data_IF_959520556266
#
_entry.id   IF_959520556266
#
_cell.length_a   1.000
_cell.length_b   1.000
_cell.length_c   1.000
_cell.angle_alpha   90.00
_cell.angle_beta   90.00
_cell.angle_gamma   90.00
#
_symmetry.space_group_name_H-M   'P 1'
#
loop_
_entity.id
_entity.type
_entity.pdbx_description
1 polymer ?
#
# COMPACT_ATOMS: atom_id res chain seq x y z
N UNK A 1 -10.27 74.53 -25.47
CA UNK A 1 -9.62 72.63 -25.14
C UNK A 1 -10.38 72.62 -23.87
N UNK A 2 -11.91 72.23 -23.38
CA UNK A 2 -12.51 71.16 -24.08
C UNK A 2 -12.19 70.05 -23.47
N UNK A 3 -13.14 69.37 -22.32
CA UNK A 3 -13.54 68.10 -22.14
C UNK A 3 -13.08 67.76 -20.69
N UNK A 4 -13.38 68.42 -19.92
CA UNK A 4 -13.21 67.46 -18.00
C UNK A 4 -14.02 68.55 -17.18
N UNK A 5 -15.50 68.33 -17.67
CA UNK A 5 -16.46 68.56 -16.75
C UNK A 5 -17.76 67.61 -17.62
N UNK A 6 -17.68 66.22 -17.25
CA UNK A 6 -18.70 65.90 -17.30
C UNK A 6 -18.87 64.15 -17.22
N UNK A 7 -18.72 64.14 -15.13
CA UNK A 7 -18.32 62.72 -15.01
C UNK A 7 -18.77 62.49 -13.47
N UNK A 8 -19.48 63.63 -13.14
CA UNK A 8 -19.89 64.03 -11.63
C UNK A 8 -21.21 64.02 -11.15
N UNK A 9 -22.49 63.95 -11.93
CA UNK A 9 -23.70 64.26 -11.97
C UNK A 9 -24.60 63.13 -12.42
N UNK A 10 -24.20 61.99 -12.82
CA UNK A 10 -25.11 60.65 -12.86
C UNK A 10 -24.88 59.50 -11.85
N UNK A 11 -24.21 59.78 -10.89
CA UNK A 11 -24.50 58.96 -9.56
C UNK A 11 -25.15 59.39 -8.47
N UNK A 12 -26.18 60.28 -8.80
CA UNK A 12 -27.31 60.52 -7.91
C UNK A 12 -28.72 60.46 -8.36
N UNK A 13 -29.15 59.52 -8.62
CA UNK A 13 -30.12 58.69 -8.96
C UNK A 13 -30.89 57.40 -9.37
N UNK A 14 -30.93 56.59 -8.91
CA UNK A 14 -31.10 54.91 -9.05
C UNK A 14 -31.94 54.71 -7.50
N UNK A 15 -32.61 54.07 -7.54
CA UNK A 15 -33.63 53.46 -6.03
C UNK A 15 -32.99 52.20 -5.93
N UNK A 16 -33.08 52.04 -4.84
CA UNK A 16 -32.85 50.53 -4.30
C UNK A 16 -33.45 49.23 -4.50
N UNK A 17 -33.88 49.02 -5.79
CA UNK A 17 -34.77 47.90 -5.99
C UNK A 17 -34.50 47.20 -7.49
N UNK A 18 -33.41 47.37 -7.87
CA UNK A 18 -33.25 47.13 -8.89
C UNK A 18 -31.62 45.84 -8.90
N UNK A 19 -31.23 45.68 -7.37
CA UNK A 19 -29.33 45.50 -7.09
C UNK A 19 -30.34 43.96 -6.90
N UNK A 20 -31.55 43.73 -6.46
CA UNK A 20 -32.05 42.18 -6.02
C UNK A 20 -32.28 41.57 -7.15
N UNK A 21 -32.34 41.74 -8.53
CA UNK A 21 -32.66 41.24 -10.04
C UNK A 21 -30.95 40.50 -10.36
N UNK A 22 -30.23 41.15 -10.35
CA UNK A 22 -28.48 41.05 -10.57
C UNK A 22 -27.87 40.14 -9.37
N UNK A 23 -28.31 39.54 -8.80
CA UNK A 23 -27.83 38.77 -7.95
C UNK A 23 -28.79 37.34 -7.64
N UNK A 24 -29.91 37.64 -8.78
CA UNK A 24 -30.17 35.84 -8.72
C UNK A 24 -29.53 35.50 -9.88
N UNK A 25 -28.98 36.02 -10.80
CA UNK A 25 -28.47 35.70 -12.51
C UNK A 25 -27.14 35.07 -12.27
N UNK A 26 -26.28 35.47 -11.44
CA UNK A 26 -24.98 34.88 -11.13
C UNK A 26 -24.77 33.66 -10.00
N UNK A 27 -25.61 33.03 -9.52
CA UNK A 27 -25.94 31.88 -8.77
C UNK A 27 -26.60 30.59 -9.69
N UNK A 28 -26.42 30.58 -10.75
CA UNK A 28 -27.36 29.49 -11.52
C UNK A 28 -26.09 29.42 -12.73
N UNK A 29 -24.96 29.40 -12.85
CA UNK A 29 -24.27 29.33 -13.94
C UNK A 29 -22.15 29.33 -13.21
N UNK A 30 -22.43 28.68 -12.39
CA UNK A 30 -21.04 28.24 -11.87
C UNK A 30 -20.64 26.55 -11.37
N UNK A 31 -22.94 25.92 -11.86
CA UNK A 31 -22.61 24.89 -11.30
C UNK A 31 -22.33 24.30 -12.60
N UNK A 32 -21.36 23.29 -13.07
CA UNK A 32 -20.91 23.00 -14.37
C UNK A 32 -19.25 23.42 -14.72
N UNK A 33 -18.50 22.74 -14.21
CA UNK A 33 -17.08 22.86 -14.99
C UNK A 33 -16.32 24.07 -13.54
N UNK A 34 -15.91 23.32 -12.45
CA UNK A 34 -14.34 23.95 -12.19
C UNK A 34 -14.63 22.66 -10.96
N UNK A 35 -14.95 21.56 -10.98
CA UNK A 35 -14.01 20.59 -10.16
C UNK A 35 -12.60 20.69 -10.07
N UNK A 36 -12.04 21.40 -9.68
CA UNK A 36 -10.67 20.68 -9.30
C UNK A 36 -11.03 19.73 -8.09
N UNK A 37 -10.99 18.79 -8.44
CA UNK A 37 -10.78 17.34 -7.30
C UNK A 37 -9.06 17.92 -6.67
N UNK A 38 -9.77 18.31 -5.74
CA UNK A 38 -8.62 18.20 -5.16
C UNK A 38 -7.96 16.68 -4.61
N UNK A 39 -6.93 16.24 -5.16
CA UNK A 39 -6.14 14.80 -5.03
C UNK A 39 -6.20 15.19 -3.23
N UNK A 40 -6.62 15.25 -2.30
CA UNK A 40 -6.37 14.75 -1.09
C UNK A 40 -5.96 13.42 -1.29
N UNK A 41 -4.66 13.50 -0.92
CA UNK A 41 -3.98 12.15 0.04
C UNK A 41 -4.47 10.81 -0.54
N UNK A 42 -4.78 10.59 -1.53
CA UNK A 42 -4.81 8.72 -1.79
C UNK A 42 -3.24 8.39 -1.68
N UNK A 43 -2.96 7.31 -1.33
CA UNK A 43 -2.10 6.53 -1.34
C UNK A 43 -1.60 6.04 -2.16
N UNK A 44 0.02 6.41 -2.72
CA UNK A 44 -0.03 6.18 -4.61
C UNK A 44 0.16 4.20 -3.83
N UNK A 45 -0.42 3.69 -5.19
CA UNK A 45 -0.52 2.17 -5.30
C UNK A 45 -1.67 1.78 -4.73
N UNK A 46 -3.12 2.03 -4.26
CA UNK A 46 -3.65 1.25 -3.65
C UNK A 46 -4.82 0.64 -4.32
N UNK A 47 -4.83 0.38 -5.91
CA UNK A 47 -5.97 -0.22 -6.34
C UNK A 47 -5.23 -0.73 -7.63
N UNK A 48 -5.63 -2.17 -8.22
CA UNK A 48 -5.85 -2.93 -9.64
C UNK A 48 -6.46 -1.94 -10.01
N UNK A 49 -6.27 -0.77 -11.02
CA UNK A 49 -7.33 -0.12 -11.88
C UNK A 49 -6.89 -0.39 -13.65
N UNK A 50 -8.11 -1.03 -14.29
CA UNK A 50 -7.95 -0.16 -15.55
C UNK A 50 -8.73 1.07 -15.93
N UNK A 51 -7.90 1.56 -16.87
CA UNK A 51 -8.81 2.88 -17.32
C UNK A 51 -8.89 2.83 -18.97
N UNK A 52 -9.89 1.92 -19.50
CA UNK A 52 -9.90 1.99 -20.97
C UNK A 52 -10.17 3.56 -21.16
N UNK A 53 -9.75 4.32 -21.85
CA UNK A 53 -10.16 5.14 -22.97
C UNK A 53 -9.82 5.68 -24.34
N UNK A 54 -10.80 5.93 -25.43
CA UNK A 54 -10.57 6.01 -26.94
C UNK A 54 -11.51 7.15 -27.16
N UNK A 55 -11.47 7.75 -28.61
CA UNK A 55 -11.52 8.78 -29.05
C UNK A 55 -12.21 8.47 -30.34
N UNK A 56 -13.66 8.47 -30.46
CA UNK A 56 -14.35 8.91 -31.66
C UNK A 56 -14.57 9.76 -32.67
N UNK A 57 -13.75 10.26 -33.14
CA UNK A 57 -13.76 11.77 -34.20
C UNK A 57 -13.12 11.21 -35.55
N UNK A 58 -14.02 10.72 -36.32
CA UNK A 58 -14.42 10.74 -37.37
C UNK A 58 -15.79 10.71 -37.81
N UNK A 59 -16.15 12.13 -38.50
CA UNK A 59 -17.25 11.83 -39.65
C UNK A 59 -16.72 11.05 -40.97
N UNK A 60 -17.02 10.05 -40.55
CA UNK A 60 -16.96 9.10 -42.19
C UNK A 60 -17.45 9.62 -43.56
N UNK A 61 -18.54 10.55 -43.33
CA UNK A 61 -19.20 11.01 -44.40
C UNK A 61 -20.53 10.12 -44.38
N UNK A 62 -20.54 9.03 -44.00
CA UNK A 62 -21.41 8.23 -43.93
C UNK A 62 -22.47 7.48 -42.74
N UNK A 63 -23.52 8.43 -42.73
CA UNK A 63 -23.87 8.07 -41.42
C UNK A 63 -24.46 5.80 -41.16
N UNK A 64 -24.19 5.18 -41.37
CA UNK A 64 -24.27 4.20 -41.99
C UNK A 64 -23.04 3.10 -41.13
N UNK A 65 -21.63 3.84 -42.49
CA UNK A 65 -20.41 3.19 -41.24
C UNK A 65 -19.93 4.12 -40.15
N UNK A 66 -21.06 5.40 -39.97
CA UNK A 66 -20.39 6.07 -38.67
C UNK A 66 -21.42 5.28 -37.83
N UNK A 67 -22.40 4.51 -37.92
CA UNK A 67 -23.09 3.54 -36.77
C UNK A 67 -22.21 2.62 -36.97
N UNK A 68 -21.85 1.38 -37.83
CA UNK A 68 -21.48 0.37 -37.85
C UNK A 68 -20.52 0.40 -36.60
N UNK A 69 -19.22 1.46 -37.00
CA UNK A 69 -18.03 1.81 -36.16
C UNK A 69 -18.27 1.90 -34.56
N UNK A 70 -18.91 2.76 -34.82
CA UNK A 70 -19.69 3.35 -33.00
C UNK A 70 -20.03 1.91 -32.65
N UNK A 71 -21.00 1.02 -33.05
CA UNK A 71 -21.16 -0.21 -32.26
C UNK A 71 -20.17 -1.17 -32.20
N UNK A 72 -19.25 -1.49 -33.26
CA UNK A 72 -18.41 -2.17 -32.87
C UNK A 72 -17.39 -1.83 -32.03
N UNK A 73 -17.05 -0.65 -32.00
CA UNK A 73 -16.50 0.17 -30.86
C UNK A 73 -16.85 -0.23 -29.61
N UNK A 74 -18.10 0.28 -29.12
CA UNK A 74 -19.40 -0.34 -27.78
C UNK A 74 -19.46 -1.81 -27.41
N UNK A 75 -18.73 -2.41 -28.30
CA UNK A 75 -18.91 -3.96 -28.19
C UNK A 75 -17.48 -4.53 -27.56
N UNK A 76 -16.35 -4.28 -28.30
CA UNK A 76 -15.06 -4.27 -28.01
C UNK A 76 -14.85 -3.83 -26.98
N UNK A 77 -15.18 -2.49 -25.97
CA UNK A 77 -15.15 -1.99 -24.72
C UNK A 77 -15.53 -2.56 -23.71
N UNK A 78 -16.98 -2.47 -23.96
CA UNK A 78 -17.63 -3.61 -23.18
C UNK A 78 -17.30 -5.07 -22.92
N UNK A 79 -16.65 -6.11 -23.61
CA UNK A 79 -16.08 -7.07 -23.76
C UNK A 79 -14.99 -7.14 -23.06
N UNK A 80 -14.37 -6.28 -23.84
CA UNK A 80 -12.63 -6.12 -22.90
C UNK A 80 -12.74 -5.99 -21.39
N UNK A 81 -13.80 -5.21 -21.24
CA UNK A 81 -14.02 -4.40 -19.65
C UNK A 81 -14.83 -5.96 -18.60
N UNK A 82 -15.20 -6.31 -19.20
CA UNK A 82 -15.96 -7.48 -18.89
C UNK A 82 -14.52 -8.66 -18.74
N UNK A 83 -13.78 -8.93 -19.48
CA UNK A 83 -12.83 -10.37 -19.69
C UNK A 83 -11.68 -9.48 -18.54
N UNK A 84 -11.64 -8.12 -18.13
CA UNK A 84 -10.65 -7.75 -16.72
C UNK A 84 -11.00 -7.57 -15.45
N UNK A 85 -12.88 -7.57 -15.85
CA UNK A 85 -13.35 -7.92 -14.28
C UNK A 85 -13.16 -9.25 -14.15
N UNK A 86 -12.79 -10.22 -14.65
CA UNK A 86 -12.90 -11.86 -14.40
C UNK A 86 -12.11 -12.28 -13.07
N UNK A 87 -12.02 -13.11 -12.23
CA UNK A 87 -11.33 -13.33 -11.19
C UNK A 87 -10.03 -13.46 -11.41
N UNK A 88 -9.56 -13.87 -12.71
CA UNK A 88 -8.42 -14.12 -13.12
C UNK A 88 -7.24 -12.75 -13.61
N UNK A 89 -8.15 -12.07 -13.38
CA UNK A 89 -7.31 -10.93 -13.81
C UNK A 89 -7.72 -9.51 -12.86
N UNK A 90 -8.88 -9.39 -11.96
CA UNK A 90 -9.17 -8.91 -10.85
C UNK A 90 -9.12 -7.82 -10.35
N UNK A 91 -9.52 -6.99 -11.19
CA UNK A 91 -9.29 -5.43 -11.06
C UNK A 91 -10.30 -4.49 -9.90
N UNK A 92 -9.74 -4.15 -9.45
CA UNK A 92 -10.59 -3.36 -8.17
C UNK A 92 -11.51 -1.95 -8.52
N UNK A 93 -10.82 -1.88 -9.91
CA UNK A 93 -12.12 -0.76 -11.05
C UNK A 93 -11.39 -0.86 -12.24
N UNK A 94 -12.59 -0.97 -13.27
CA UNK A 94 -12.67 -0.86 -14.66
C UNK A 94 -13.36 0.49 -14.98
N UNK A 95 -12.47 1.50 -15.67
CA UNK A 95 -13.22 2.91 -15.68
C UNK A 95 -13.68 2.62 -17.30
N UNK A 96 -14.41 3.40 -18.05
CA UNK A 96 -14.91 3.16 -19.78
C UNK A 96 -15.37 4.90 -20.10
N UNK A 97 -14.30 5.75 -20.54
CA UNK A 97 -14.91 6.90 -21.45
C UNK A 97 -14.88 6.67 -22.59
N UNK A 98 -15.43 7.59 -23.56
CA UNK A 98 -15.98 7.42 -24.58
C UNK A 98 -15.48 9.07 -24.91
N UNK A 99 -14.51 9.66 -25.53
CA UNK A 99 -14.43 10.75 -25.89
C UNK A 99 -14.04 10.88 -26.98
N UNK A 100 -14.53 12.18 -28.03
CA UNK A 100 -14.54 12.47 -29.15
C UNK A 100 -13.35 13.30 -29.41
N UNK A 101 -13.18 13.46 -30.46
CA UNK A 101 -11.56 14.06 -31.11
C UNK A 101 -11.94 15.57 -31.74
N UNK A 102 -11.73 16.40 -31.22
CA UNK A 102 -11.00 17.59 -31.44
C UNK A 102 -9.73 17.78 -30.75
N UNK A 103 -9.22 17.29 -29.61
CA UNK A 103 -8.20 17.03 -28.73
C UNK A 103 -7.08 16.29 -29.57
N UNK A 104 -5.88 17.17 -29.70
CA UNK A 104 -4.17 16.73 -30.47
C UNK A 104 -4.04 16.84 -28.93
N UNK A 105 -4.58 15.94 -27.88
CA UNK A 105 -3.95 15.55 -26.35
C UNK A 105 -4.02 14.33 -26.25
N UNK A 106 -3.30 13.62 -25.49
CA UNK A 106 -3.14 12.52 -25.26
C UNK A 106 -4.05 12.31 -23.38
N UNK A 107 -5.03 11.13 -23.75
CA UNK A 107 -5.86 10.91 -22.35
C UNK A 107 -6.92 12.20 -22.43
N UNK A 108 -8.18 12.24 -21.85
CA UNK A 108 -8.99 13.31 -21.36
C UNK A 108 -8.45 14.01 -20.41
N UNK A 109 -8.09 14.95 -19.62
CA UNK A 109 -7.22 15.74 -18.37
C UNK A 109 -7.68 14.94 -17.61
N UNK A 110 -9.38 15.03 -17.05
CA UNK A 110 -9.86 14.75 -16.19
C UNK A 110 -9.77 12.91 -15.67
N UNK A 111 -9.67 11.91 -16.66
CA UNK A 111 -9.32 10.77 -16.53
C UNK A 111 -7.48 10.29 -16.40
N UNK A 112 -7.11 11.00 -17.04
CA UNK A 112 -5.54 11.49 -16.55
C UNK A 112 -5.39 11.51 -14.97
N UNK A 113 -6.38 12.60 -14.42
CA UNK A 113 -6.41 12.68 -13.05
C UNK A 113 -6.62 11.95 -12.54
N UNK A 114 -7.49 11.09 -12.46
CA UNK A 114 -8.38 9.77 -12.39
C UNK A 114 -7.38 8.71 -12.04
N UNK A 115 -6.56 8.24 -12.81
CA UNK A 115 -5.65 7.84 -13.63
C UNK A 115 -4.68 7.86 -12.34
N UNK A 116 -3.79 9.05 -12.01
CA UNK A 116 -2.99 9.55 -10.99
C UNK A 116 -3.80 9.35 -9.98
N UNK A 117 -4.79 9.64 -9.36
CA UNK A 117 -4.67 9.29 -7.65
C UNK A 117 -5.68 8.11 -7.46
N UNK A 118 -5.79 7.15 -8.50
CA UNK A 118 -5.94 6.42 -8.06
C UNK A 118 -5.64 4.90 -8.84
N UNK A 119 -4.73 4.88 -9.49
CA UNK A 119 -4.54 3.91 -10.85
C UNK A 119 -2.91 3.84 -10.91
N UNK A 120 -2.19 2.42 -10.44
CA UNK A 120 -0.72 2.66 -10.48
C UNK A 120 0.21 2.26 -12.14
N UNK A 121 -1.15 1.80 -13.02
CA UNK A 121 -0.72 1.61 -14.74
C UNK A 121 -2.38 2.41 -15.16
N UNK A 122 -2.07 2.50 -16.57
CA UNK A 122 -3.43 2.67 -17.03
C UNK A 122 -3.28 2.24 -18.80
N UNK A 123 -4.49 1.54 -18.95
CA UNK A 123 -4.92 0.52 -20.30
C UNK A 123 -5.77 1.89 -21.19
N UNK A 124 -4.95 2.20 -21.51
CA UNK A 124 -5.09 3.24 -23.10
C UNK A 124 -5.50 2.56 -24.33
N UNK A 125 -6.97 2.58 -24.78
CA UNK A 125 -7.39 2.10 -26.07
C UNK A 125 -7.69 3.36 -26.76
N UNK A 126 -7.38 3.62 -27.95
CA UNK A 126 -7.70 4.96 -29.05
C UNK A 126 -7.86 4.18 -30.24
N UNK A 127 -9.13 4.91 -30.85
CA UNK A 127 -9.46 4.42 -32.31
C UNK A 127 -9.47 5.54 -33.17
N UNK A 128 -8.93 5.60 -34.37
CA UNK A 128 -8.92 7.00 -35.32
C UNK A 128 -9.17 6.15 -36.76
N UNK A 129 -9.70 7.21 -37.20
CA UNK A 129 -9.88 6.91 -39.09
C UNK A 129 -9.10 8.11 -39.79
N UNK A 130 -8.20 7.26 -40.33
CA UNK A 130 -7.48 8.42 -41.22
C UNK A 130 -8.15 7.97 -42.74
N UNK A 131 -6.75 8.72 -43.54
CA UNK A 131 -6.91 8.39 -45.28
C UNK A 131 -5.43 8.57 -45.52
N UNK A 132 -4.92 8.05 -46.15
CA UNK A 132 -3.44 7.88 -47.20
C UNK A 132 -4.06 7.38 -48.51
N UNK A 133 -2.04 7.58 -49.03
CA UNK A 133 -2.49 7.12 -50.28
C UNK A 133 -3.13 5.84 -50.75
N UNK A 134 -3.33 4.68 -49.60
CA UNK A 134 -4.11 3.50 -49.77
C UNK A 134 -5.19 3.49 -49.41
N UNK A 135 -5.88 4.74 -49.26
CA UNK A 135 -7.62 4.68 -49.05
C UNK A 135 -7.96 5.00 -47.50
N UNK A 136 -9.03 5.39 -47.35
CA UNK A 136 -9.49 5.43 -45.95
C UNK A 136 -9.38 4.10 -45.10
N UNK A 137 -8.83 3.99 -43.88
CA UNK A 137 -8.61 3.28 -43.01
C UNK A 137 -9.14 3.36 -41.61
N UNK A 138 -9.75 2.41 -41.06
CA UNK A 138 -9.92 2.28 -39.67
C UNK A 138 -8.50 1.57 -38.65
N UNK A 139 -8.25 2.51 -37.88
CA UNK A 139 -7.48 1.86 -36.88
C UNK A 139 -7.73 2.08 -35.47
N UNK A 140 -6.65 0.94 -34.83
CA UNK A 140 -7.23 0.80 -33.04
C UNK A 140 -5.70 0.64 -32.21
N UNK A 141 -5.27 1.81 -30.94
CA UNK A 141 -4.16 1.33 -30.73
C UNK A 141 -4.76 0.72 -29.39
N UNK A 142 -3.77 0.24 -28.87
CA UNK A 142 -3.78 -0.03 -27.52
C UNK A 142 -2.13 -0.03 -26.89
N UNK A 143 -2.27 0.85 -25.67
CA UNK A 143 -1.26 1.33 -24.94
C UNK A 143 -1.63 0.87 -23.67
N UNK A 144 -0.16 0.58 -23.09
CA UNK A 144 0.10 0.73 -21.20
C UNK A 144 0.56 1.50 -21.19
N UNK A 145 0.02 2.55 -20.31
CA UNK A 145 0.61 3.45 -19.36
C UNK A 145 1.72 3.66 -18.29
N UNK A 146 2.25 3.13 -17.58
CA UNK A 146 2.77 3.65 -16.10
C UNK A 146 3.19 5.01 -15.71
N UNK A 147 2.92 5.72 -15.02
CA UNK A 147 3.38 6.83 -13.88
C UNK A 147 4.34 6.43 -13.09
N UNK A 148 5.31 7.30 -13.44
CA UNK A 148 6.71 7.17 -12.42
C UNK A 148 6.45 8.85 -11.71
N UNK A 149 7.11 8.83 -10.67
CA UNK A 149 7.57 10.67 -9.70
C UNK A 149 8.23 11.02 -10.58
N UNK A 150 8.02 12.18 -11.10
CA UNK A 150 9.25 12.89 -11.77
C UNK A 150 10.36 13.27 -11.19
N UNK A 151 11.13 12.65 -10.49
CA UNK A 151 12.63 12.59 -10.43
C UNK A 151 12.75 13.29 -9.27
N UNK A 152 13.72 12.59 -7.81
CA UNK A 152 14.13 13.34 -6.83
C UNK A 152 13.74 14.87 -5.83
N UNK A 153 12.92 14.36 -4.83
CA UNK A 153 13.03 14.89 -3.61
C UNK A 153 12.42 13.95 -2.59
N UNK A 154 13.32 13.70 -1.72
CA UNK A 154 12.52 13.12 -0.61
C UNK A 154 11.88 13.17 0.22
N UNK A 155 11.04 14.36 -0.41
CA UNK A 155 9.94 15.30 0.74
C UNK A 155 8.75 14.88 -0.47
N UNK A 156 8.16 13.50 -0.83
CA UNK A 156 6.88 14.04 -1.71
C UNK A 156 6.06 14.53 -0.70
N UNK A 157 5.52 15.87 -0.78
CA UNK A 157 4.71 15.95 -0.74
C UNK A 157 2.86 15.75 -1.29
N UNK A 158 1.90 15.52 -0.77
CA UNK A 158 0.98 15.53 -1.43
C UNK A 158 0.69 16.33 -2.83
N UNK A 159 0.52 15.37 -4.01
CA UNK A 159 0.17 16.14 -5.59
C UNK A 159 1.47 15.85 -6.48
N UNK A 160 2.36 15.24 -5.91
CA UNK A 160 3.18 14.43 -7.05
C UNK A 160 3.19 14.67 -8.36
N UNK A 161 3.59 15.70 -9.14
CA UNK A 161 3.45 15.64 -10.67
C UNK A 161 4.31 14.41 -11.37
N UNK A 162 3.42 13.43 -11.79
CA UNK A 162 3.91 12.46 -12.12
C UNK A 162 3.35 12.18 -13.86
N UNK A 163 4.87 11.20 -14.53
CA UNK A 163 5.06 11.33 -16.03
C UNK A 163 4.58 9.98 -16.30
N UNK A 164 3.71 9.73 -17.72
CA UNK A 164 3.28 8.76 -18.01
C UNK A 164 4.43 8.51 -18.49
N UNK A 165 4.15 6.90 -18.97
CA UNK A 165 5.33 6.29 -20.28
C UNK A 165 4.98 4.96 -20.42
N UNK A 166 5.06 4.82 -21.70
CA UNK A 166 4.56 3.71 -22.83
C UNK A 166 5.35 2.57 -22.35
N UNK A 167 4.86 1.95 -21.84
CA UNK A 167 5.58 0.41 -21.42
C UNK A 167 5.02 -0.83 -22.06
N UNK A 168 3.85 -0.53 -23.04
CA UNK A 168 3.37 -1.41 -24.15
C UNK A 168 2.55 -0.79 -25.21
N UNK A 169 2.87 -0.88 -26.68
CA UNK A 169 2.15 -0.32 -27.51
C UNK A 169 1.79 -1.52 -28.68
N UNK A 170 0.34 -1.35 -29.44
CA UNK A 170 0.32 -1.62 -30.47
C UNK A 170 -0.82 -1.06 -31.17
N UNK A 171 -0.34 -1.22 -32.90
CA UNK A 171 -1.35 -0.15 -33.64
C UNK A 171 -2.06 -1.07 -34.60
N UNK A 172 -3.17 -1.50 -34.45
CA UNK A 172 -4.09 -2.37 -35.31
C UNK A 172 -4.32 -1.56 -36.61
N UNK A 173 -4.21 -1.71 -38.11
CA UNK A 173 -5.32 -1.11 -39.07
C UNK A 173 -5.73 -1.95 -40.19
N UNK A 174 -6.87 -1.41 -40.67
CA UNK A 174 -7.96 -1.90 -41.76
C UNK A 174 -8.49 -1.37 -42.61
N UNK A 175 -8.60 -1.78 -43.53
CA UNK A 175 -8.89 -0.72 -44.88
C UNK A 175 -10.65 -0.46 -44.84
N UNK A 176 -11.28 -0.25 -45.17
CA UNK A 176 -12.21 0.56 -45.28
C UNK A 176 -13.37 -0.01 -46.62
N UNK A 177 -12.78 -1.03 -46.29
CA UNK A 177 -13.73 -1.95 -47.89
C UNK A 177 -15.16 -2.89 -47.47
N UNK A 178 -16.23 -2.89 -47.97
CA UNK A 178 -16.98 -3.99 -47.89
C UNK A 178 -17.10 -4.93 -47.15
N UNK A 179 -15.78 -5.83 -47.79
CA UNK A 179 -15.04 -7.08 -47.36
C UNK A 179 -14.58 -6.96 -46.24
N UNK A 180 -13.84 -5.78 -45.86
CA UNK A 180 -13.50 -5.19 -44.24
C UNK A 180 -14.28 -5.25 -43.70
N UNK A 181 -14.98 -4.73 -43.69
CA UNK A 181 -16.83 -4.46 -42.53
C UNK A 181 -17.49 -5.92 -42.46
N UNK A 182 -17.82 -6.54 -43.43
CA UNK A 182 -18.07 -8.09 -43.39
C UNK A 182 -17.32 -9.12 -42.63
N UNK A 183 -16.01 -9.35 -42.46
CA UNK A 183 -15.64 -9.79 -41.95
C UNK A 183 -14.94 -9.20 -40.73
N UNK A 184 -15.53 -8.54 -40.37
CA UNK A 184 -15.43 -7.33 -38.51
C UNK A 184 -15.93 -8.16 -37.98
N UNK A 185 -16.20 -8.97 -36.73
CA UNK A 185 -17.00 -9.27 -35.49
C UNK A 185 -16.48 -8.32 -34.53
N UNK A 186 -17.31 -7.63 -34.20
CA UNK A 186 -16.44 -6.86 -32.61
C UNK A 186 -16.11 -7.95 -31.72
N UNK A 187 -16.74 -9.22 -31.84
CA UNK A 187 -16.59 -9.79 -30.49
C UNK A 187 -15.18 -10.91 -30.40
N UNK A 188 -14.82 -10.87 -32.05
CA UNK A 188 -13.88 -12.01 -32.40
C UNK A 188 -12.40 -10.81 -32.09
N UNK A 189 -12.72 -9.18 -32.73
CA UNK A 189 -11.37 -8.63 -32.82
C UNK A 189 -11.25 -8.03 -30.86
N UNK A 190 -12.48 -8.23 -30.04
CA UNK A 190 -11.82 -7.81 -28.78
C UNK A 190 -11.15 -9.00 -28.04
N UNK A 191 -11.55 -10.15 -28.48
CA UNK A 191 -10.75 -11.86 -27.68
C UNK A 191 -9.76 -11.66 -28.57
N UNK A 192 -9.43 -11.37 -29.66
CA UNK A 192 -7.94 -11.12 -30.32
C UNK A 192 -7.08 -10.34 -29.64
N UNK A 193 -7.24 -8.52 -29.39
CA UNK A 193 -6.56 -7.71 -28.42
C UNK A 193 -6.15 -8.36 -27.03
N UNK A 194 -7.31 -9.10 -26.53
CA UNK A 194 -7.16 -9.39 -25.16
C UNK A 194 -5.90 -10.74 -24.87
N UNK A 195 -6.41 -11.17 -26.64
CA UNK A 195 -4.93 -12.78 -26.41
C UNK A 195 -3.65 -12.19 -26.30
N UNK A 196 -3.65 -10.92 -27.44
CA UNK A 196 -2.46 -10.63 -27.83
C UNK A 196 -2.08 -9.36 -26.38
N UNK A 197 -2.60 -9.03 -25.43
CA UNK A 197 -2.49 -8.28 -24.05
C UNK A 197 -1.77 -9.42 -22.94
N UNK A 198 -2.75 -10.40 -23.11
CA UNK A 198 -2.21 -11.81 -22.28
C UNK A 198 -1.03 -11.84 -22.83
N UNK A 199 -0.67 -12.06 -23.78
CA UNK A 199 0.56 -12.83 -24.45
C UNK A 199 1.51 -12.28 -23.79
N UNK A 200 1.55 -10.81 -24.12
CA UNK A 200 2.49 -9.57 -23.96
C UNK A 200 2.84 -9.56 -22.39
N UNK A 201 2.54 -10.10 -22.29
CA UNK A 201 2.60 -9.96 -20.35
C UNK A 201 2.67 -9.06 -19.35
N UNK A 202 2.00 -7.91 -20.57
CA UNK A 202 1.86 -6.81 -19.73
C UNK A 202 0.89 -6.25 -18.48
N UNK A 203 0.07 -7.59 -18.55
CA UNK A 203 -1.04 -7.72 -17.52
C UNK A 203 -0.90 -8.72 -16.56
N UNK A 204 0.37 -9.54 -16.16
CA UNK A 204 0.81 -9.99 -15.39
C UNK A 204 1.91 -8.89 -15.07
N UNK A 205 2.49 -8.15 -15.89
CA UNK A 205 2.83 -6.87 -14.86
C UNK A 205 1.91 -5.71 -14.34
N UNK A 206 0.69 -6.05 -14.08
CA UNK A 206 -0.25 -4.97 -13.56
C UNK A 206 -0.95 -6.19 -12.53
N UNK A 207 -0.57 -7.53 -12.47
CA UNK A 207 -0.58 -8.43 -10.85
C UNK A 207 0.22 -8.23 -9.85
N UNK A 208 0.03 -6.97 -9.37
CA UNK A 208 0.83 -6.06 -8.15
C UNK A 208 0.47 -6.86 -6.93
N UNK A 209 1.46 -6.95 -6.55
CA UNK A 209 2.04 -7.59 -5.33
C UNK A 209 0.65 -6.69 -4.36
N UNK A 210 0.10 -7.83 -3.52
CA UNK A 210 -1.05 -6.76 -2.75
C UNK A 210 -0.97 -5.98 -1.68
N UNK A 211 -1.76 -5.03 -1.73
CA UNK A 211 -1.26 -3.78 -0.99
C UNK A 211 -1.24 -4.30 0.56
N UNK A 212 0.02 -4.40 1.47
CA UNK A 212 -0.08 -4.20 2.99
C UNK A 212 -1.07 -3.47 3.32
N UNK A 213 -1.96 -3.87 3.64
CA UNK A 213 -3.21 -3.34 4.67
C UNK A 213 -2.76 -3.13 5.93
N UNK A 214 -3.91 -1.88 6.55
CA UNK A 214 -3.97 -1.94 8.08
C UNK A 214 -3.97 -2.98 8.85
N UNK A 215 -4.97 -4.00 8.04
CA UNK A 215 -6.20 -5.27 8.48
C UNK A 215 -4.96 -5.98 8.80
N UNK A 216 -3.88 -6.23 7.75
CA UNK A 216 -2.84 -7.21 7.61
C UNK A 216 -2.16 -7.43 8.50
N UNK A 217 -1.51 -5.72 8.79
CA UNK A 217 -0.77 -5.19 10.07
C UNK A 217 -1.12 -6.01 10.99
N UNK A 218 -2.70 -5.69 11.68
CA UNK A 218 -2.75 -5.97 12.53
C UNK A 218 -2.86 -7.54 12.95
N UNK A 219 -3.44 -7.98 12.27
CA UNK A 219 -3.47 -9.45 11.96
C UNK A 219 -2.51 -10.40 12.34
N UNK A 220 -1.47 -9.51 11.51
CA UNK A 220 0.25 -10.07 11.57
C UNK A 220 1.10 -9.42 12.87
N UNK A 221 0.74 -8.88 13.57
CA UNK A 221 1.15 -7.91 14.69
C UNK A 221 0.79 -9.05 15.98
N UNK A 222 -0.86 -9.11 15.46
CA UNK A 222 -1.31 -9.74 16.58
C UNK A 222 -0.72 -11.67 16.57
N UNK A 223 -0.64 -11.84 15.82
CA UNK A 223 -0.20 -13.71 15.63
C UNK A 223 1.39 -13.44 15.96
N UNK A 224 2.33 -12.62 15.71
CA UNK A 224 3.62 -12.24 15.98
C UNK A 224 3.93 -11.61 17.70
N UNK A 225 3.30 -10.82 18.25
CA UNK A 225 3.54 -10.25 18.86
C UNK A 225 2.88 -11.00 20.33
N UNK A 226 3.12 -11.52 20.75
CA UNK A 226 2.16 -12.11 22.13
C UNK A 226 1.44 -11.21 23.03
N UNK A 227 0.03 -12.07 23.11
CA UNK A 227 -0.78 -11.33 23.87
C UNK A 227 -0.32 -10.76 24.87
N UNK A 228 0.15 -11.86 25.86
CA UNK A 228 0.59 -11.32 26.93
C UNK A 228 2.34 -11.20 27.13
N UNK A 229 2.62 -9.65 27.66
CA UNK A 229 4.14 -9.57 28.16
C UNK A 229 4.91 -11.20 27.91
N UNK A 230 5.87 -11.25 27.92
CA UNK A 230 6.80 -12.02 28.51
C UNK A 230 7.54 -11.27 30.11
N UNK A 231 7.06 -11.91 30.87
CA UNK A 231 7.69 -11.50 32.31
C UNK A 231 9.04 -11.52 32.30
N UNK A 232 9.89 -10.54 32.86
CA UNK A 232 10.93 -10.37 33.17
C UNK A 232 11.30 -10.99 34.74
N UNK A 233 12.42 -11.73 35.21
CA UNK A 233 12.74 -11.97 36.16
C UNK A 233 14.13 -11.31 37.23
N UNK A 234 13.47 -10.85 38.21
CA UNK A 234 14.95 -10.24 38.67
C UNK A 234 15.68 -11.62 39.68
N UNK A 235 16.88 -12.43 39.35
CA UNK A 235 17.54 -13.25 40.35
C UNK A 235 18.60 -13.13 40.50
N UNK A 236 19.06 -13.61 41.53
CA UNK A 236 20.20 -13.79 42.13
C UNK A 236 20.88 -15.19 42.09
N UNK A 237 22.26 -15.69 42.21
CA UNK A 237 22.89 -16.47 42.20
C UNK A 237 23.96 -17.32 42.94
N UNK A 238 23.99 -18.40 43.42
CA UNK A 238 25.57 -18.63 43.89
C UNK A 238 25.48 -20.09 43.03
N UNK A 239 26.99 -19.82 42.06
CA UNK A 239 27.40 -21.08 41.44
C UNK A 239 28.41 -21.92 41.87
N UNK A 240 28.29 -22.87 42.51
CA UNK A 240 29.67 -24.23 43.41
C UNK A 240 29.78 -25.31 42.42
N UNK A 241 31.12 -25.45 42.62
CA UNK A 241 31.59 -26.69 41.67
C UNK A 241 30.93 -28.40 42.05
N UNK A 242 30.38 -28.30 43.22
CA UNK A 242 29.78 -29.74 43.96
C UNK A 242 28.12 -29.46 44.51
N UNK A 243 27.67 -30.11 44.34
CA UNK A 243 26.38 -30.51 44.73
C UNK A 243 26.06 -30.40 46.51
N UNK A 244 27.34 -31.09 46.83
CA UNK A 244 27.07 -30.83 48.36
C UNK A 244 27.66 -29.52 49.01
N UNK A 245 28.30 -28.60 48.12
CA UNK A 245 28.17 -27.50 48.33
C UNK A 245 27.36 -26.20 47.92
N UNK A 246 26.42 -26.88 46.95
CA UNK A 246 25.23 -26.17 47.15
C UNK A 246 23.88 -26.35 48.05
N UNK A 247 23.90 -27.40 48.17
CA UNK A 247 23.33 -28.01 49.43
C UNK A 247 23.43 -27.28 50.85
N UNK A 248 24.74 -27.44 51.16
CA UNK A 248 25.06 -26.17 52.19
C UNK A 248 25.10 -25.26 52.51
N UNK A 249 25.13 -24.54 50.99
CA UNK A 249 25.00 -22.73 50.97
C UNK A 249 23.24 -22.84 51.40
N UNK A 250 22.47 -23.65 50.37
CA UNK A 250 21.03 -23.87 50.81
C UNK A 250 20.62 -23.63 52.21
N UNK A 251 21.45 -24.44 53.04
CA UNK A 251 21.39 -24.91 54.29
C UNK A 251 21.77 -23.48 55.69
N UNK A 252 22.39 -23.03 55.09
CA UNK A 252 23.04 -21.49 55.74
C UNK A 252 22.27 -20.37 55.27
N UNK A 253 21.71 -20.15 54.14
CA UNK A 253 20.61 -19.35 53.33
C UNK A 253 19.67 -19.57 54.13
N UNK A 254 18.68 -21.10 54.78
CA UNK A 254 17.52 -21.27 55.42
C UNK A 254 18.15 -20.90 56.96
N UNK A 255 19.44 -20.76 57.06
CA UNK A 255 19.60 -20.68 58.59
C UNK A 255 19.96 -19.16 59.00
N UNK A 256 19.71 -18.39 57.93
CA UNK A 256 19.21 -16.42 58.38
C UNK A 256 20.42 -16.34 57.86
N UNK A 257 21.39 -17.03 57.54
CA UNK A 257 23.25 -16.29 56.90
C UNK A 257 22.59 -15.58 55.54
N UNK A 258 23.32 -14.14 55.34
CA UNK A 258 23.06 -13.45 54.43
C UNK A 258 23.51 -13.38 52.83
N UNK A 259 22.80 -13.82 51.44
CA UNK A 259 23.08 -14.28 50.70
C UNK A 259 23.95 -13.89 50.00
N UNK A 260 23.95 -12.31 49.88
CA UNK A 260 25.27 -12.00 49.34
C UNK A 260 26.78 -12.05 49.58
N UNK A 261 26.94 -12.34 51.36
CA UNK A 261 27.96 -12.72 51.95
C UNK A 261 28.28 -14.30 51.52
N UNK A 262 27.65 -15.34 51.17
CA UNK A 262 27.91 -16.63 50.97
C UNK A 262 28.27 -16.20 49.23
N UNK A 263 27.39 -15.41 48.25
CA UNK A 263 28.13 -15.30 46.96
C UNK A 263 29.38 -15.06 46.77
N UNK A 264 29.43 -13.76 47.47
CA UNK A 264 30.48 -13.10 47.58
C UNK A 264 32.03 -13.87 47.78
N UNK A 265 31.83 -15.11 48.87
CA UNK A 265 32.96 -15.85 49.61
C UNK A 265 32.73 -17.22 49.13
N UNK A 266 31.72 -17.93 48.36
CA UNK A 266 31.74 -18.97 47.63
C UNK A 266 31.27 -19.30 46.27
N UNK A 267 31.00 -18.15 45.54
CA UNK A 267 30.53 -18.23 44.19
C UNK A 267 31.58 -18.25 43.14
N UNK A 268 31.89 -19.56 42.57
CA UNK A 268 32.73 -19.34 41.62
C UNK A 268 32.65 -18.70 40.28
N UNK A 269 31.18 -18.49 40.03
CA UNK A 269 30.84 -16.98 39.10
C UNK A 269 31.78 -16.03 38.97
N UNK A 270 32.54 -15.48 38.70
CA UNK A 270 33.12 -14.03 38.60
C UNK A 270 32.39 -13.20 37.99
N UNK A 271 31.30 -13.66 37.12
CA UNK A 271 30.72 -12.32 36.69
C UNK A 271 29.77 -11.38 37.91
N UNK A 272 28.97 -12.77 38.77
CA UNK A 272 28.22 -12.06 39.77
C UNK A 272 28.43 -12.34 41.18
N UNK A 273 29.46 -13.04 41.33
CA UNK A 273 29.69 -13.42 42.64
C UNK A 273 30.02 -12.32 43.57
N UNK A 274 31.19 -11.21 42.77
CA UNK A 274 31.40 -10.02 44.05
C UNK A 274 30.32 -8.55 44.08
N UNK A 275 29.12 -8.92 43.05
CA UNK A 275 28.08 -8.18 43.13
C UNK A 275 26.82 -9.19 44.02
N UNK A 276 27.05 -9.93 45.27
CA UNK A 276 26.29 -10.52 45.74
C UNK A 276 25.38 -11.85 44.78
N UNK A 277 25.87 -11.97 43.83
CA UNK A 277 25.22 -13.10 42.58
C UNK A 277 24.11 -12.14 41.69
N UNK A 278 24.07 -11.07 42.26
CA UNK A 278 23.04 -10.24 41.14
C UNK A 278 22.86 -10.63 40.06
N UNK A 279 22.15 -10.81 39.40
CA UNK A 279 22.12 -10.52 37.34
C UNK A 279 21.18 -10.03 37.08
N UNK A 280 20.66 -8.86 37.54
CA UNK A 280 19.29 -7.73 36.99
C UNK A 280 18.04 -8.75 36.48
N UNK A 281 17.64 -7.73 35.59
CA UNK A 281 16.25 -8.00 35.11
C UNK A 281 16.43 -9.09 33.81
N UNK A 282 15.92 -10.18 33.81
CA UNK A 282 16.16 -10.85 32.31
C UNK A 282 14.92 -11.65 32.22
N UNK A 283 14.90 -11.90 30.60
CA UNK A 283 13.66 -12.68 30.02
C UNK A 283 14.05 -14.06 29.79
N UNK A 284 12.94 -14.74 29.88
CA UNK A 284 13.18 -15.99 29.85
C UNK A 284 13.89 -16.85 28.08
N UNK A 285 15.27 -17.46 28.62
CA UNK A 285 15.86 -17.77 27.64
C UNK A 285 17.30 -17.04 27.22
N UNK A 286 17.05 -16.43 28.16
CA UNK A 286 18.82 -15.28 28.65
C UNK A 286 19.49 -16.43 29.08
N UNK A 287 19.23 -17.47 30.07
CA UNK A 287 20.05 -18.30 31.00
C UNK A 287 20.21 -19.73 30.07
N UNK A 288 20.82 -20.50 30.67
CA UNK A 288 20.63 -22.09 30.34
C UNK A 288 19.40 -22.57 30.85
N UNK A 289 18.82 -23.68 29.97
CA UNK A 289 17.52 -24.16 30.09
C UNK A 289 17.25 -24.18 31.56
N UNK A 290 18.02 -24.68 32.22
CA UNK A 290 17.76 -25.53 33.74
C UNK A 290 17.71 -24.63 34.57
N UNK A 291 18.51 -23.12 34.11
CA UNK A 291 18.55 -22.06 35.05
C UNK A 291 17.39 -21.44 35.22
N UNK A 292 16.30 -21.28 34.02
CA UNK A 292 15.67 -20.68 33.62
C UNK A 292 14.15 -21.45 34.06
N UNK A 293 14.17 -22.80 33.62
CA UNK A 293 13.04 -23.51 34.45
C UNK A 293 12.92 -23.54 35.84
N UNK A 294 14.13 -22.88 36.67
CA UNK A 294 14.00 -22.91 38.38
C UNK A 294 14.09 -21.78 38.99
N UNK A 295 14.40 -20.92 37.51
CA UNK A 295 13.86 -19.33 38.26
C UNK A 295 12.70 -19.00 37.82
N UNK A 296 11.73 -19.69 36.94
CA UNK A 296 10.70 -19.26 36.23
C UNK A 296 9.71 -20.11 37.32
N UNK A 297 9.88 -21.48 37.86
CA UNK A 297 8.97 -21.92 38.99
C UNK A 297 9.19 -21.67 40.42
N UNK A 298 9.93 -20.05 40.96
CA UNK A 298 10.01 -19.56 42.03
C UNK A 298 8.98 -18.79 41.98
N UNK A 299 8.43 -18.25 43.11
CA UNK A 299 7.91 -17.60 43.84
C UNK A 299 9.14 -16.07 44.14
N UNK A 300 8.22 -15.08 43.45
CA UNK A 300 8.79 -13.57 44.13
C UNK A 300 9.49 -13.97 45.88
N UNK A 301 10.76 -13.44 45.59
CA UNK A 301 11.28 -13.61 47.24
C UNK A 301 11.68 -15.48 47.42
N UNK A 302 11.56 -15.91 46.67
CA UNK A 302 11.56 -17.63 46.82
C UNK A 302 13.49 -18.10 46.43
N UNK A 303 13.84 -19.00 47.21
CA UNK A 303 14.90 -19.61 47.32
C UNK A 303 14.38 -21.61 46.26
N UNK A 304 15.50 -21.55 45.48
CA UNK A 304 15.85 -22.77 44.54
C UNK A 304 15.86 -24.14 45.85
N UNK A 305 14.42 -24.85 46.22
CA UNK A 305 14.16 -26.20 47.33
C UNK A 305 15.89 -26.81 46.92
N UNK A 306 16.31 -26.97 45.81
CA UNK A 306 17.66 -27.93 45.35
C UNK A 306 18.56 -27.16 44.59
N UNK A 307 19.84 -27.66 44.54
CA UNK A 307 20.79 -27.66 43.52
C UNK A 307 20.02 -27.71 42.33
N UNK A 308 20.23 -26.63 41.46
CA UNK A 308 20.05 -26.96 40.03
C UNK A 308 21.72 -27.15 39.28
N UNK A 309 21.39 -28.00 38.61
CA UNK A 309 22.53 -28.45 37.63
C UNK A 309 22.60 -27.68 36.13
N UNK A 310 24.00 -27.54 36.19
CA UNK A 310 24.13 -26.60 34.16
C UNK A 310 25.42 -27.64 34.53
N UNK A 311 25.61 -27.09 33.12
CA UNK A 311 27.44 -27.63 32.33
C UNK A 311 28.55 -26.16 33.19
N UNK A 312 28.18 -25.33 34.14
CA UNK A 312 28.86 -24.57 34.64
C UNK A 312 28.95 -25.17 36.27
N UNK A 313 28.12 -26.14 36.69
CA UNK A 313 27.98 -26.78 38.34
C UNK A 313 26.96 -26.65 38.40
N UNK A 314 26.62 -26.57 39.69
CA UNK A 314 25.34 -26.42 40.93
C UNK A 314 24.94 -25.03 40.98
N UNK A 315 24.01 -24.25 40.47
CA UNK A 315 23.19 -22.63 41.07
C UNK A 315 22.56 -22.89 42.31
N UNK A 316 22.90 -22.28 43.45
CA UNK A 316 21.59 -22.21 44.06
C UNK A 316 21.01 -20.46 44.18
N UNK A 317 19.76 -20.74 43.69
CA UNK A 317 19.23 -19.51 42.87
C UNK A 317 17.86 -19.00 43.96
N UNK A 318 18.12 -17.24 43.81
CA UNK A 318 16.70 -16.83 44.70
C UNK A 318 16.22 -16.08 42.96
N UNK A 319 14.88 -15.96 43.26
CA UNK A 319 14.24 -15.07 42.62
C UNK A 319 13.76 -13.84 43.79
N UNK A 320 14.15 -12.54 43.23
CA UNK A 320 14.14 -11.25 44.13
C UNK A 320 12.48 -10.66 43.69
N UNK A 321 12.32 -10.56 42.48
CA UNK A 321 11.10 -9.83 41.57
C UNK A 321 10.86 -10.28 40.39
N UNK A 322 9.02 -9.97 39.95
CA UNK A 322 8.94 -10.50 38.49
C UNK A 322 8.21 -9.14 38.38
N UNK A 323 7.95 -8.67 36.68
CA UNK A 323 7.50 -7.74 36.20
C UNK A 323 7.36 -8.02 34.67
N UNK A 324 6.07 -7.79 34.54
CA UNK A 324 5.31 -8.09 32.98
C UNK A 324 6.19 -7.16 32.02
N UNK A 325 6.68 -7.66 30.99
CA UNK A 325 7.52 -6.59 29.72
C UNK A 325 6.49 -6.00 28.85
N UNK A 326 6.39 -4.84 29.04
CA UNK A 326 6.10 -4.28 28.27
C UNK A 326 5.58 -4.81 26.68
N UNK A 327 4.44 -4.99 26.52
CA UNK A 327 3.89 -5.44 25.15
C UNK A 327 4.48 -4.05 23.71
N UNK A 328 4.87 -4.59 23.22
CA UNK A 328 5.78 -3.07 22.10
C UNK A 328 4.05 -2.50 21.30
N UNK A 329 4.23 -1.20 21.30
CA UNK A 329 2.93 -1.13 20.53
C UNK A 329 2.62 -1.45 19.11
N UNK A 330 1.39 -1.70 18.63
CA UNK A 330 1.06 -1.59 17.25
C UNK A 330 1.90 -0.45 16.66
N UNK A 331 1.65 0.75 16.83
CA UNK A 331 2.75 1.88 15.98
C UNK A 331 3.95 1.75 16.38
N UNK A 332 4.86 0.97 17.18
CA UNK A 332 5.72 1.32 17.12
C UNK A 332 6.62 -0.26 16.59
N UNK A 333 5.87 -0.99 16.36
CA UNK A 333 6.15 -2.22 15.04
C UNK A 333 5.70 -2.41 13.66
N UNK A 334 5.09 -1.06 13.31
CA UNK A 334 3.87 -0.81 12.68
C UNK A 334 5.20 -1.27 10.88
N UNK A 335 6.09 -0.77 10.90
CA UNK A 335 7.04 -0.36 9.85
C UNK A 335 7.71 -1.67 9.48
N UNK A 336 8.23 -2.67 11.20
CA UNK A 336 8.87 -3.90 10.58
C UNK A 336 7.99 -4.81 10.44
N UNK A 337 6.44 -5.31 10.96
CA UNK A 337 5.53 -6.06 10.46
C UNK A 337 5.18 -5.84 8.94
N UNK A 338 5.23 -4.16 8.67
CA UNK A 338 4.74 -3.89 6.84
C UNK A 338 5.99 -4.26 5.93
N UNK A 339 7.39 -3.94 6.55
CA UNK A 339 8.30 -4.87 5.57
C UNK A 339 8.53 -6.33 5.28
N UNK A 340 8.01 -6.76 6.64
CA UNK A 340 7.93 -8.36 6.53
C UNK A 340 7.27 -9.31 5.48
N UNK A 341 5.87 -8.14 6.08
CA UNK A 341 4.69 -8.94 4.71
C UNK A 341 4.90 -8.53 3.30
N UNK A 342 5.31 -7.30 2.98
CA UNK A 342 5.93 -6.82 1.57
C UNK A 342 6.63 -7.89 1.08
N UNK A 343 7.74 -8.57 2.32
CA UNK A 343 8.55 -9.55 1.88
C UNK A 343 8.35 -11.06 1.26
N UNK A 344 6.99 -10.99 2.52
CA UNK A 344 6.51 -12.49 2.05
C UNK A 344 5.51 -12.85 1.10
N UNK A 345 4.67 -11.55 1.06
CA UNK A 345 3.86 -11.77 -0.48
C UNK A 345 4.68 -11.31 -1.68
N UNK A 346 5.90 -10.94 -1.61
CA UNK A 346 6.92 -10.97 -2.66
C UNK A 346 7.26 -12.99 -3.04
N UNK A 347 7.28 -13.29 -1.87
CA UNK A 347 7.99 -14.54 -1.60
C UNK A 347 6.94 -15.73 -1.99
N UNK A 348 5.98 -15.76 -1.42
CA UNK A 348 4.93 -16.69 -1.88
C UNK A 348 4.09 -16.20 -3.30
N UNK A 349 4.63 -16.19 -3.93
CA UNK A 349 4.24 -15.75 -5.53
C UNK A 349 3.59 -16.78 -6.19
N UNK A 350 2.63 -17.40 -6.84
CA UNK A 350 1.87 -18.48 -7.18
C UNK A 350 2.75 -19.15 -8.20
#
# INVERSE_FOLDING_TARGET
MSGIKNMHRVLRRLTPWWASMLLATCLATTAMAEEVVNAEAYPPNAYRCAVLAGGTGSRFGDAKVDGFWREVNREVWAQLADQLRTATYDFDAVFTEASDSNSKTPLPKPLLAVARSRCAQLIQISHDIGEDKDGRYFSFDLAVLRFRSKGRAASAQPGTSVVPYEDYSKHYRFARTEEALSTFSPTKLAGQIFQELIASHVLESIKGARPVTEAMMRDEYERTVPSTGEQEYKARHILVATREQAQAVIARIKAGEAFDALAKTLSIDTGSGQVGGELGWAAPGVYVKEFDQAMIGLSPKGLSAEPVQSAFGWHVIELLDTRPTPRPSFESMKAMISARLRQKLRRDKP
#
